data_IF_810571293697
#
_entry.id   IF_810571293697
#
_cell.length_a   1.000
_cell.length_b   1.000
_cell.length_c   1.000
_cell.angle_alpha   90.00
_cell.angle_beta   90.00
_cell.angle_gamma   90.00
#
_symmetry.space_group_name_H-M   'P 1'
#
loop_
_entity.id
_entity.type
_entity.pdbx_description
1 polymer ?
#
# COMPACT_ATOMS: atom_id res chain seq x y z
N UNK A 1 -27.90 64.50 1.79
CA UNK A 1 -28.95 63.32 0.67
C UNK A 1 -27.64 62.15 0.30
N UNK A 2 -27.01 61.75 0.90
CA UNK A 2 -26.29 60.71 0.56
C UNK A 2 -25.43 59.68 1.27
N UNK A 3 -26.52 59.39 2.32
CA UNK A 3 -26.09 57.70 3.36
C UNK A 3 -27.01 56.96 2.57
N UNK A 4 -27.97 57.17 1.99
CA UNK A 4 -29.35 56.28 1.33
C UNK A 4 -28.86 54.96 0.88
N UNK A 5 -27.52 55.83 -0.58
CA UNK A 5 -27.44 54.89 -1.86
C UNK A 5 -26.39 53.96 -1.30
N UNK A 6 -25.22 54.36 -0.51
CA UNK A 6 -24.32 53.58 0.00
C UNK A 6 -24.98 51.89 0.30
N UNK A 7 -26.10 52.28 0.96
CA UNK A 7 -26.71 51.09 2.07
C UNK A 7 -27.06 50.00 0.99
N UNK A 8 -27.64 50.79 -0.13
CA UNK A 8 -28.37 49.60 -1.09
C UNK A 8 -27.18 49.38 -1.89
N UNK A 9 -26.15 49.86 -2.40
CA UNK A 9 -25.26 48.97 -2.99
C UNK A 9 -24.65 47.87 -2.28
N UNK A 10 -24.18 47.97 -1.11
CA UNK A 10 -23.49 46.98 -0.21
C UNK A 10 -24.67 45.92 0.10
N UNK A 11 -25.61 45.75 0.08
CA UNK A 11 -26.44 44.93 0.39
C UNK A 11 -26.82 43.87 -0.77
N UNK A 12 -26.52 44.68 -1.29
CA UNK A 12 -26.95 44.32 -2.79
C UNK A 12 -25.36 42.81 -3.57
N UNK A 13 -24.32 43.79 -3.31
CA UNK A 13 -22.75 42.82 -3.18
C UNK A 13 -23.09 41.84 -2.03
N UNK A 14 -23.28 41.86 -0.71
CA UNK A 14 -23.66 40.93 0.05
C UNK A 14 -24.60 39.55 -0.38
N UNK A 15 -25.74 40.45 -1.15
CA UNK A 15 -26.71 38.92 -1.61
C UNK A 15 -26.24 38.31 -2.94
N UNK A 16 -25.17 38.95 -3.70
CA UNK A 16 -24.36 38.32 -4.52
C UNK A 16 -23.50 37.33 -4.45
N UNK A 17 -22.77 37.50 -3.50
CA UNK A 17 -21.95 36.61 -3.14
C UNK A 17 -22.14 35.34 -2.10
N UNK A 18 -23.42 35.28 -1.58
CA UNK A 18 -24.41 34.39 -1.01
C UNK A 18 -24.82 32.92 -2.39
N UNK A 19 -25.07 34.05 -3.75
CA UNK A 19 -26.07 33.13 -4.81
C UNK A 19 -24.87 32.55 -5.43
N UNK A 20 -23.65 32.88 -5.52
CA UNK A 20 -22.39 32.33 -6.12
C UNK A 20 -22.03 31.03 -5.51
N UNK A 21 -21.72 30.51 -4.21
CA UNK A 21 -21.87 29.85 -3.63
C UNK A 21 -22.66 28.67 -3.39
N UNK A 22 -23.49 28.57 -3.64
CA UNK A 22 -24.61 27.93 -3.86
C UNK A 22 -25.11 27.15 -5.16
N UNK A 23 -24.61 27.66 -6.31
CA UNK A 23 -24.13 27.08 -7.54
C UNK A 23 -23.42 26.25 -8.10
N UNK A 24 -22.00 25.96 -7.28
CA UNK A 24 -21.08 25.13 -7.45
C UNK A 24 -21.14 23.59 -7.42
N UNK A 25 -22.25 23.21 -6.54
CA UNK A 25 -22.30 21.80 -6.49
C UNK A 25 -23.79 21.32 -7.38
N UNK A 26 -24.24 21.78 -8.26
CA UNK A 26 -25.10 21.04 -8.84
C UNK A 26 -24.20 20.11 -9.98
N UNK A 27 -23.92 19.01 -9.89
CA UNK A 27 -23.51 17.96 -10.90
C UNK A 27 -21.69 17.54 -10.55
N UNK A 28 -21.14 17.52 -9.90
CA UNK A 28 -19.98 16.69 -9.48
C UNK A 28 -20.58 15.47 -9.19
N UNK A 29 -20.04 14.53 -9.47
CA UNK A 29 -19.80 13.14 -9.52
C UNK A 29 -18.68 12.60 -9.09
N UNK A 30 -18.88 12.11 -7.68
CA UNK A 30 -17.14 11.57 -6.55
C UNK A 30 -17.14 10.69 -7.56
N UNK A 31 -15.61 10.37 -7.61
CA UNK A 31 -15.03 9.19 -8.26
C UNK A 31 -14.62 8.01 -6.83
N UNK A 32 -14.69 9.12 -5.55
CA UNK A 32 -14.55 8.42 -4.61
C UNK A 32 -15.24 9.39 -3.07
N UNK A 33 -15.04 8.45 -1.82
CA UNK A 33 -15.50 9.39 -0.81
C UNK A 33 -14.39 8.29 0.39
N UNK A 34 -13.83 8.98 1.25
CA UNK A 34 -13.20 8.87 2.38
C UNK A 34 -13.82 9.04 3.27
N UNK A 35 -13.70 7.98 4.39
CA UNK A 35 -13.96 7.90 5.67
C UNK A 35 -12.91 7.51 6.73
N UNK A 36 -13.15 8.26 8.13
CA UNK A 36 -12.19 7.57 8.72
C UNK A 36 -12.51 6.30 9.74
N UNK A 37 -12.26 5.70 10.74
CA UNK A 37 -11.77 4.48 11.28
C UNK A 37 -13.75 4.23 12.66
N UNK A 38 -14.14 5.56 12.37
CA UNK A 38 -15.58 5.64 13.03
C UNK A 38 -16.22 5.80 12.11
N UNK A 39 -16.26 5.49 10.68
CA UNK A 39 -17.20 5.83 9.48
C UNK A 39 -17.73 7.03 8.83
N UNK A 40 -17.08 8.59 9.79
CA UNK A 40 -17.44 9.75 9.60
C UNK A 40 -17.04 9.91 8.06
N UNK A 41 -17.28 10.50 7.09
CA UNK A 41 -16.56 11.04 5.68
C UNK A 41 -15.88 12.27 6.36
N UNK A 42 -14.78 12.05 5.39
CA UNK A 42 -13.21 13.16 5.93
C UNK A 42 -12.88 13.79 4.69
N UNK A 43 -12.00 15.01 4.29
CA UNK A 43 -11.56 15.51 3.62
C UNK A 43 -9.95 14.79 3.19
N UNK A 44 -10.09 15.69 1.90
CA UNK A 44 -8.53 14.57 1.44
C UNK A 44 -7.36 14.88 2.76
N UNK A 45 -7.38 16.03 2.59
CA UNK A 45 -6.03 16.64 3.67
C UNK A 45 -6.03 16.50 5.27
N UNK A 46 -7.28 15.81 5.66
CA UNK A 46 -7.19 15.37 7.33
C UNK A 46 -6.92 14.19 6.64
N UNK A 47 -7.01 13.21 5.70
CA UNK A 47 -6.21 12.03 5.24
C UNK A 47 -4.58 12.45 5.43
N UNK A 48 -4.23 13.13 5.15
CA UNK A 48 -2.88 13.42 4.42
C UNK A 48 -2.44 14.10 5.92
N UNK A 49 -3.15 15.07 6.88
CA UNK A 49 -2.53 14.66 7.80
C UNK A 49 -2.25 13.77 8.78
N UNK A 50 -3.34 12.84 8.74
CA UNK A 50 -3.49 11.57 9.77
C UNK A 50 -2.49 10.87 9.23
N UNK A 51 -1.77 10.18 8.29
CA UNK A 51 -1.03 9.46 7.62
C UNK A 51 -0.01 10.25 7.90
N UNK A 52 0.45 11.10 7.77
CA UNK A 52 1.86 11.85 7.95
C UNK A 52 2.52 11.41 9.35
N UNK A 53 1.35 11.37 10.44
CA UNK A 53 2.14 10.82 11.72
C UNK A 53 2.73 9.46 11.72
N UNK A 54 2.30 8.20 11.55
CA UNK A 54 2.81 7.12 11.79
C UNK A 54 4.16 6.78 11.37
N UNK A 55 4.89 5.91 11.86
CA UNK A 55 6.03 5.55 11.23
C UNK A 55 6.02 4.72 9.89
N UNK A 56 4.77 3.87 10.05
CA UNK A 56 4.30 3.15 8.80
C UNK A 56 2.86 3.32 8.00
N UNK A 57 2.96 3.63 6.84
CA UNK A 57 1.43 3.47 6.73
C UNK A 57 1.21 2.63 5.24
N UNK A 58 0.14 1.73 5.66
CA UNK A 58 -0.37 0.73 4.74
C UNK A 58 -1.31 1.19 3.81
N UNK A 59 -1.00 1.05 2.14
CA UNK A 59 -2.13 1.17 1.50
C UNK A 59 -2.83 -0.02 0.89
N UNK A 60 -3.91 -0.18 1.43
CA UNK A 60 -4.81 -1.55 0.82
C UNK A 60 -5.59 -1.59 -0.18
N UNK A 61 -4.98 -1.97 -1.49
CA UNK A 61 -5.80 -1.88 -2.58
C UNK A 61 -6.81 -2.79 -3.07
N UNK A 62 -7.29 -2.25 -4.12
CA UNK A 62 -8.22 -3.51 -4.72
C UNK A 62 -7.34 -3.63 -6.03
N UNK A 63 -6.68 -4.99 -6.61
CA UNK A 63 -5.77 -4.65 -7.22
C UNK A 63 -5.95 -4.33 -8.93
N UNK A 64 -7.23 -4.15 -9.37
CA UNK A 64 -7.49 -3.71 -10.58
C UNK A 64 -8.79 -2.80 -10.52
N UNK A 65 -8.53 -1.91 -9.57
CA UNK A 65 -9.13 -0.36 -9.45
C UNK A 65 -8.59 0.79 -9.59
N UNK A 66 -8.87 1.10 -10.83
CA UNK A 66 -7.66 2.54 -11.53
C UNK A 66 -7.56 3.56 -10.14
N UNK A 67 -9.20 4.01 -9.74
CA UNK A 67 -8.92 4.77 -8.74
C UNK A 67 -8.63 5.02 -7.28
N UNK A 68 -8.13 3.65 -6.84
CA UNK A 68 -7.29 3.04 -6.09
C UNK A 68 -6.04 3.78 -6.29
N UNK A 69 -5.28 2.71 -7.45
CA UNK A 69 -4.03 3.07 -7.79
C UNK A 69 -3.64 5.01 -7.80
N UNK A 70 -4.71 5.65 -8.47
CA UNK A 70 -4.27 6.92 -8.26
C UNK A 70 -4.26 7.34 -7.51
N UNK A 71 -5.32 7.15 -6.28
CA UNK A 71 -5.19 7.44 -4.49
C UNK A 71 -3.79 7.57 -4.29
N UNK A 72 -3.42 6.14 -4.41
CA UNK A 72 -1.61 5.59 -3.65
C UNK A 72 -1.32 6.54 -4.32
N UNK A 73 -0.83 7.30 -5.97
CA UNK A 73 -0.08 7.56 -6.63
C UNK A 73 -0.34 8.91 -5.42
N UNK A 74 -1.53 9.93 -5.30
CA UNK A 74 -1.53 11.30 -4.61
C UNK A 74 -1.52 11.27 -3.52
N UNK A 75 -1.33 10.04 -2.65
CA UNK A 75 -1.08 9.89 -1.20
C UNK A 75 0.21 9.98 -1.59
N UNK A 76 1.18 9.30 -2.31
CA UNK A 76 2.45 9.15 -2.35
C UNK A 76 3.36 11.05 -2.14
N UNK A 77 2.56 11.30 -3.19
CA UNK A 77 3.04 12.98 -3.62
C UNK A 77 3.03 13.52 -2.60
N UNK A 78 1.68 13.40 -1.82
CA UNK A 78 1.50 13.98 -0.63
C UNK A 78 2.52 14.36 0.51
N UNK A 79 2.59 12.69 0.83
CA UNK A 79 3.65 11.97 2.09
C UNK A 79 5.05 12.46 1.50
N UNK A 80 5.51 12.30 0.07
CA UNK A 80 6.71 13.01 -0.26
C UNK A 80 6.64 14.23 -0.18
N UNK A 81 5.84 15.23 -0.22
CA UNK A 81 5.56 17.37 0.23
C UNK A 81 6.57 17.25 1.21
N UNK A 82 5.72 16.49 2.39
CA UNK A 82 5.86 16.59 3.56
C UNK A 82 7.14 16.33 4.22
N UNK A 83 7.40 14.86 3.76
CA UNK A 83 8.64 14.16 4.34
C UNK A 83 9.97 14.07 3.41
N UNK A 84 9.73 14.56 2.31
CA UNK A 84 10.83 14.78 0.99
C UNK A 84 11.73 13.17 1.84
N UNK A 85 13.44 13.20 1.30
CA UNK A 85 14.09 12.26 1.40
C UNK A 85 13.60 11.23 2.81
N UNK A 86 13.08 11.69 3.50
CA UNK A 86 12.67 10.69 4.48
C UNK A 86 12.10 9.35 4.18
N UNK A 87 11.44 9.97 3.19
CA UNK A 87 10.01 8.76 2.77
C UNK A 87 10.54 7.63 2.11
N UNK A 88 10.25 6.64 2.47
CA UNK A 88 10.59 5.10 1.54
C UNK A 88 9.38 4.45 1.49
N UNK A 89 9.19 3.90 -0.06
CA UNK A 89 8.52 2.85 -0.34
C UNK A 89 8.77 2.21 -0.57
N UNK A 90 7.19 1.21 -0.34
CA UNK A 90 7.51 -0.54 -0.68
C UNK A 90 6.04 -1.20 -1.39
N UNK A 91 6.43 -2.28 -1.78
CA UNK A 91 5.23 -2.82 -2.32
C UNK A 91 5.13 -4.52 -2.45
N UNK A 92 3.97 -4.86 -2.00
CA UNK A 92 3.58 -6.50 -2.04
C UNK A 92 3.88 -7.02 -4.05
N UNK A 93 3.73 -5.98 -4.54
CA UNK A 93 3.93 -6.57 -6.44
C UNK A 93 5.44 -6.48 -6.84
N UNK A 94 6.10 -6.44 -5.90
CA UNK A 94 7.65 -6.60 -5.75
C UNK A 94 8.07 -7.67 -5.07
N UNK A 95 8.87 -8.84 -5.70
CA UNK A 95 9.64 -10.03 -5.01
C UNK A 95 10.82 -9.25 -4.63
N UNK A 96 11.22 -9.73 -2.89
CA UNK A 96 12.64 -8.98 -2.72
C UNK A 96 13.76 -9.85 -4.01
N UNK A 97 13.56 -10.88 -4.40
CA UNK A 97 14.62 -11.33 -5.18
C UNK A 97 15.15 -10.38 -6.38
N UNK A 98 13.97 -9.67 -7.16
CA UNK A 98 14.21 -8.70 -7.70
C UNK A 98 14.76 -6.92 -7.19
N UNK A 99 15.21 -6.81 -6.03
CA UNK A 99 15.49 -5.74 -5.46
C UNK A 99 17.01 -5.50 -6.38
N UNK A 100 17.99 -6.03 -6.19
CA UNK A 100 18.93 -5.78 -7.14
C UNK A 100 18.68 -5.18 -8.47
N UNK A 101 18.03 -5.81 -9.22
CA UNK A 101 17.56 -4.91 -10.12
C UNK A 101 16.66 -3.94 -10.12
N UNK A 102 15.88 -3.45 -9.59
CA UNK A 102 14.80 -2.59 -9.35
C UNK A 102 16.36 -1.25 -8.65
N UNK A 103 17.34 -1.38 -8.04
CA UNK A 103 18.17 -0.49 -7.79
C UNK A 103 19.04 -0.02 -8.67
N UNK A 104 19.56 -0.98 -9.88
CA UNK A 104 20.05 -0.70 -11.00
C UNK A 104 19.42 -0.10 -11.80
N UNK A 105 18.18 -0.12 -11.61
CA UNK A 105 17.22 0.85 -12.54
C UNK A 105 17.03 2.00 -11.75
N UNK A 106 16.49 2.41 -10.54
CA UNK A 106 16.42 3.38 -9.60
C UNK A 106 17.76 4.23 -9.80
N UNK A 107 18.91 4.07 -9.84
CA UNK A 107 19.96 4.25 -10.32
C UNK A 107 20.24 5.09 -11.62
N UNK A 108 19.66 4.54 -12.72
CA UNK A 108 19.96 4.81 -13.63
C UNK A 108 20.61 3.72 -14.68
N UNK A 109 21.51 2.96 -13.70
CA UNK A 109 22.56 1.55 -14.24
C UNK A 109 22.04 1.46 -15.55
N UNK A 110 20.58 0.71 -15.69
CA UNK A 110 19.82 0.34 -16.75
C UNK A 110 18.70 0.94 -17.32
N UNK A 111 18.35 0.56 -18.34
CA UNK A 111 17.33 1.06 -19.05
C UNK A 111 15.87 0.62 -18.48
N UNK A 112 14.83 1.56 -18.42
CA UNK A 112 13.65 0.65 -18.15
C UNK A 112 13.24 -0.60 -19.38
N UNK A 113 13.22 -0.57 -20.26
CA UNK A 113 13.24 -1.92 -21.48
C UNK A 113 14.08 -2.98 -20.66
N UNK A 114 15.08 -2.65 -20.21
CA UNK A 114 15.70 -3.55 -19.16
C UNK A 114 15.17 -3.92 -18.03
N UNK A 115 14.78 -3.43 -17.35
CA UNK A 115 14.48 -3.25 -16.51
C UNK A 115 13.08 -4.27 -16.21
N UNK A 116 11.82 -3.61 -16.89
CA UNK A 116 10.90 -4.61 -17.51
C UNK A 116 11.17 -6.18 -17.92
N UNK A 117 12.09 -6.27 -19.11
CA UNK A 117 12.18 -7.58 -19.41
C UNK A 117 12.73 -8.59 -18.64
N UNK A 118 13.78 -7.83 -17.50
CA UNK A 118 14.48 -8.41 -16.56
C UNK A 118 13.31 -8.99 -15.35
N UNK A 119 12.95 -8.36 -14.36
CA UNK A 119 12.35 -8.27 -13.28
C UNK A 119 10.85 -9.14 -13.65
N UNK A 120 10.59 -9.66 -12.71
CA UNK A 120 8.90 -10.34 -12.62
C UNK A 120 8.48 -9.54 -11.92
N UNK A 121 7.35 -8.89 -12.78
CA UNK A 121 6.30 -8.12 -12.47
C UNK A 121 5.03 -8.66 -12.79
N UNK A 122 3.95 -7.79 -12.63
CA UNK A 122 2.49 -8.52 -12.69
C UNK A 122 2.64 -7.40 -14.15
N UNK A 123 0.99 -8.26 -14.60
CA UNK A 123 0.74 -7.91 -15.61
C UNK A 123 0.20 -6.66 -16.30
N UNK A 124 -0.22 -6.02 -14.57
CA UNK A 124 -0.87 -4.91 -14.93
C UNK A 124 0.33 -3.67 -14.26
N UNK A 125 1.77 -4.02 -14.48
CA UNK A 125 2.33 -3.42 -13.44
C UNK A 125 2.95 -2.08 -14.51
N UNK A 126 2.50 -1.80 -15.75
CA UNK A 126 2.75 -0.87 -16.46
C UNK A 126 1.70 0.38 -16.17
N UNK A 127 0.79 0.15 -15.81
CA UNK A 127 -0.41 0.82 -16.04
C UNK A 127 -0.58 1.32 -14.31
N UNK A 128 -0.65 0.75 -13.51
CA UNK A 128 -1.04 0.30 -11.80
C UNK A 128 0.59 1.21 -11.03
N UNK A 129 1.51 0.24 -11.17
CA UNK A 129 2.41 0.10 -10.38
C UNK A 129 3.83 1.02 -10.82
N UNK A 130 4.31 0.98 -12.14
CA UNK A 130 5.18 1.45 -12.61
C UNK A 130 5.30 2.94 -12.29
N UNK A 131 4.04 3.81 -12.63
CA UNK A 131 3.95 5.24 -11.85
C UNK A 131 4.61 5.62 -10.91
N UNK A 132 4.53 4.95 -9.60
CA UNK A 132 5.41 4.64 -8.41
C UNK A 132 6.89 5.10 -8.63
N UNK A 133 6.98 3.80 -8.72
CA UNK A 133 8.44 3.81 -9.24
C UNK A 133 8.84 4.80 -10.26
N UNK A 134 8.55 5.21 -11.03
CA UNK A 134 9.08 6.14 -12.02
C UNK A 134 9.18 7.42 -10.61
N UNK A 135 8.20 7.99 -9.99
CA UNK A 135 7.86 8.94 -8.86
C UNK A 135 8.85 8.97 -8.12
N UNK A 136 9.46 7.15 -7.47
CA UNK A 136 10.51 7.00 -6.71
C UNK A 136 11.39 7.99 -7.52
N UNK A 137 11.92 7.17 -8.78
CA UNK A 137 13.33 7.41 -8.91
C UNK A 137 13.78 8.86 -9.82
N UNK A 138 12.43 9.54 -10.06
CA UNK A 138 13.15 11.23 -9.96
C UNK A 138 12.85 11.57 -8.73
N UNK A 139 12.40 11.25 -7.75
CA UNK A 139 12.62 12.04 -6.59
C UNK A 139 13.78 11.12 -5.41
N UNK A 140 14.71 10.12 -6.06
CA UNK A 140 15.17 9.49 -5.19
C UNK A 140 14.93 8.64 -3.78
N UNK A 141 13.86 8.33 -4.11
CA UNK A 141 12.71 7.75 -2.74
C UNK A 141 13.33 6.23 -3.22
N UNK A 142 13.73 5.94 -1.88
CA UNK A 142 14.40 4.39 -1.65
C UNK A 142 12.88 3.65 -1.70
N UNK A 143 12.90 2.70 -3.03
CA UNK A 143 11.86 1.55 -2.83
C UNK A 143 12.17 0.30 -2.74
N UNK A 144 11.77 -0.05 -2.28
CA UNK A 144 11.84 -1.80 -1.44
C UNK A 144 10.96 -2.52 -2.06
N UNK A 145 11.37 -3.81 -2.50
CA UNK A 145 10.80 -5.16 -3.15
C UNK A 145 10.76 -5.77 -1.99
N UNK A 146 9.46 -5.91 -1.50
CA UNK A 146 9.32 -6.69 0.21
C UNK A 146 8.69 -7.73 -0.12
N UNK A 147 8.08 -8.26 -1.41
CA UNK A 147 7.49 -9.59 -1.36
C UNK A 147 8.41 -10.66 -1.15
N UNK A 148 7.87 -12.19 -0.73
CA UNK A 148 8.67 -13.14 -0.67
C UNK A 148 8.60 -13.80 -2.59
N UNK A 149 9.53 -14.10 -2.86
CA UNK A 149 9.54 -14.69 -4.21
C UNK A 149 8.85 -15.69 -4.60
N UNK A 150 8.11 -15.85 -5.62
CA UNK A 150 6.43 -16.42 -5.95
C UNK A 150 6.52 -17.98 -5.90
N UNK A 151 8.21 -18.18 -6.44
CA UNK A 151 8.30 -19.83 -5.65
C UNK A 151 8.16 -19.83 -4.94
N UNK A 152 8.70 -19.35 -3.82
CA UNK A 152 8.90 -20.26 -2.40
C UNK A 152 7.15 -19.82 -1.61
N UNK A 153 6.22 -18.80 -2.00
CA UNK A 153 5.64 -19.52 -1.30
C UNK A 153 4.38 -20.31 -2.15
N UNK A 154 4.26 -20.41 -3.76
CA UNK A 154 4.02 -21.64 -4.25
C UNK A 154 4.50 -23.20 -3.38
N UNK A 155 5.54 -23.49 -3.31
CA UNK A 155 6.94 -24.71 -2.37
C UNK A 155 5.95 -24.70 -1.11
N UNK A 156 5.45 -23.37 -0.32
CA UNK A 156 4.60 -23.42 0.61
C UNK A 156 3.22 -23.85 0.45
N UNK A 157 2.56 -23.66 -0.11
CA UNK A 157 1.23 -24.06 -1.01
C UNK A 157 1.30 -25.25 -0.75
N UNK A 158 1.95 -25.96 -1.63
CA UNK A 158 2.05 -27.08 -1.78
C UNK A 158 2.44 -28.15 -1.02
N UNK A 159 3.15 -27.60 0.02
CA UNK A 159 4.16 -28.74 1.02
C UNK A 159 4.44 -27.76 2.53
N UNK A 160 3.71 -26.86 3.27
CA UNK A 160 3.36 -26.51 3.94
C UNK A 160 5.20 -25.25 4.36
N UNK A 161 5.09 -24.73 5.22
CA UNK A 161 6.35 -24.10 5.70
C UNK A 161 7.30 -24.29 6.19
N UNK A 162 7.25 -25.97 6.22
CA UNK A 162 8.47 -26.74 6.93
C UNK A 162 9.78 -26.87 5.49
N UNK A 163 9.14 -26.68 4.53
CA UNK A 163 9.43 -27.20 3.32
C UNK A 163 10.92 -26.35 3.13
N UNK A 164 10.70 -25.07 3.90
CA UNK A 164 11.53 -23.97 3.62
C UNK A 164 13.13 -24.13 4.32
N UNK A 165 12.93 -25.14 5.42
CA UNK A 165 14.07 -25.19 5.93
C UNK A 165 14.97 -26.41 5.22
N UNK A 166 14.65 -26.99 4.37
CA UNK A 166 15.44 -27.22 3.05
C UNK A 166 16.14 -26.81 1.71
N UNK A 167 15.66 -25.48 1.91
CA UNK A 167 16.38 -24.30 1.07
C UNK A 167 17.64 -23.88 1.45
N UNK A 168 18.10 -23.55 0.26
CA UNK A 168 19.93 -23.23 0.43
C UNK A 168 20.40 -21.81 1.22
N UNK A 169 21.46 -21.58 1.84
CA UNK A 169 21.11 -20.04 2.16
C UNK A 169 21.01 -18.81 1.76
N UNK A 170 21.24 -19.17 0.15
CA UNK A 170 21.02 -18.32 -0.90
C UNK A 170 19.69 -17.71 -0.82
N UNK A 171 18.50 -18.99 -1.04
CA UNK A 171 17.10 -18.37 -1.22
C UNK A 171 16.65 -17.66 0.10
N UNK A 172 17.47 -18.18 1.15
CA UNK A 172 17.25 -18.00 2.67
C UNK A 172 16.78 -16.16 2.44
N UNK A 173 18.43 -16.02 2.25
CA UNK A 173 18.17 -14.47 2.22
C UNK A 173 16.83 -13.42 1.44
N UNK A 174 16.38 -14.16 1.05
CA UNK A 174 14.75 -13.33 0.84
C UNK A 174 13.84 -13.87 1.41
N UNK A 175 13.67 -14.21 2.90
CA UNK A 175 12.91 -15.15 3.87
C UNK A 175 13.02 -13.98 5.41
N UNK A 176 12.23 -13.98 5.86
CA UNK A 176 12.29 -13.79 7.20
C UNK A 176 12.89 -14.86 7.99
N UNK A 177 13.95 -14.88 9.18
CA UNK A 177 14.07 -15.62 10.19
C UNK A 177 13.26 -16.85 10.29
N UNK A 178 13.54 -18.08 10.24
CA UNK A 178 12.73 -19.29 9.81
C UNK A 178 13.22 -19.97 11.41
N UNK A 179 12.26 -20.97 12.02
CA UNK A 179 10.59 -20.74 11.51
C UNK A 179 9.66 -19.38 11.58
N UNK A 180 8.82 -19.06 10.64
CA UNK A 180 7.62 -18.02 11.41
C UNK A 180 7.24 -18.23 12.05
N UNK A 181 6.67 -17.36 13.09
CA UNK A 181 4.92 -18.26 13.94
C UNK A 181 4.00 -17.67 13.41
N UNK A 182 3.72 -18.72 12.98
CA UNK A 182 2.08 -19.30 12.72
C UNK A 182 1.17 -20.05 13.35
N UNK A 183 -0.45 -19.96 13.05
CA UNK A 183 -1.02 -20.55 13.83
C UNK A 183 -2.26 -20.45 12.79
N UNK A 184 -3.37 -21.53 12.60
CA UNK A 184 -3.65 -21.56 11.82
C UNK A 184 -5.52 -21.37 12.32
N UNK A 185 -6.26 -20.72 12.08
CA UNK A 185 -7.47 -20.15 12.95
C UNK A 185 -8.62 -20.09 11.22
N UNK A 186 -8.89 -21.39 11.65
CA UNK A 186 -10.52 -21.85 10.61
C UNK A 186 -11.43 -20.55 10.09
N UNK A 187 -11.61 -19.87 11.16
CA UNK A 187 -12.57 -19.29 11.73
C UNK A 187 -12.26 -17.78 11.47
N UNK A 188 -11.40 -17.11 11.41
CA UNK A 188 -11.09 -15.74 11.77
C UNK A 188 -10.39 -15.05 10.45
N UNK A 189 -11.64 -14.38 9.84
CA UNK A 189 -11.40 -12.84 8.52
C UNK A 189 -10.63 -13.24 7.27
N UNK A 190 -9.78 -13.03 7.09
CA UNK A 190 -9.23 -12.49 5.56
C UNK A 190 -8.50 -14.01 4.82
N UNK A 191 -8.36 -14.74 5.53
CA UNK A 191 -7.68 -16.32 4.91
C UNK A 191 -9.32 -17.03 4.68
N UNK A 192 -10.27 -17.08 5.27
CA UNK A 192 -11.26 -17.61 4.83
C UNK A 192 -11.65 -16.68 3.76
N UNK A 193 -11.96 -15.40 4.01
CA UNK A 193 -12.74 -14.41 2.78
C UNK A 193 -11.78 -14.79 1.57
N UNK A 194 -10.24 -14.72 1.44
CA UNK A 194 -9.65 -15.52 0.16
C UNK A 194 -9.79 -16.54 0.06
N UNK A 195 -10.31 -17.86 0.83
CA UNK A 195 -10.26 -18.90 0.02
C UNK A 195 -11.70 -19.04 -0.54
N UNK A 196 -12.89 -18.29 -0.05
CA UNK A 196 -14.69 -18.02 -1.11
C UNK A 196 -13.74 -17.48 -1.94
N UNK A 197 -12.83 -15.90 -2.48
CA UNK A 197 -13.10 -15.59 -4.17
C UNK A 197 -11.99 -16.68 -4.73
N UNK A 198 -11.04 -17.27 -4.17
CA UNK A 198 -10.51 -18.79 -4.73
C UNK A 198 -11.19 -19.83 -5.52
N UNK A 199 -12.15 -19.87 -5.11
CA UNK A 199 -12.69 -20.51 -5.36
C UNK A 199 -12.85 -21.86 -4.40
N UNK A 200 -13.34 -23.03 -4.74
CA UNK A 200 -12.64 -24.58 -3.90
C UNK A 200 -11.30 -25.01 -4.53
N UNK A 201 -10.43 -24.50 -4.08
CA UNK A 201 -8.75 -24.75 -4.12
C UNK A 201 -8.96 -26.77 -3.95
N UNK A 202 -8.19 -27.36 -5.28
CA UNK A 202 -8.13 -28.61 -4.47
C UNK A 202 -7.00 -29.37 -3.31
N UNK A 203 -6.26 -27.74 -3.11
CA UNK A 203 -5.26 -28.00 -2.09
C UNK A 203 -5.84 -27.94 -0.53
N UNK A 204 -4.27 -27.78 0.38
CA UNK A 204 -4.27 -28.62 1.45
C UNK A 204 -5.05 -26.44 2.38
N UNK A 205 -6.32 -26.43 2.36
CA UNK A 205 -6.46 -25.17 3.45
C UNK A 205 -5.41 -24.81 4.11
N UNK A 206 -5.14 -25.29 5.05
CA UNK A 206 -3.89 -24.73 5.83
C UNK A 206 -2.76 -23.95 5.04
N UNK A 207 -2.17 -24.74 4.36
CA UNK A 207 -1.07 -24.73 3.11
C UNK A 207 -1.28 -23.37 2.17
N UNK A 208 -2.27 -23.04 1.81
CA UNK A 208 -2.66 -22.10 1.52
C UNK A 208 -2.83 -20.76 2.35
N UNK A 209 -2.97 -20.67 3.53
CA UNK A 209 -2.49 -19.90 4.74
C UNK A 209 -1.70 -19.51 5.38
N UNK A 210 -0.72 -20.62 4.90
CA UNK A 210 1.03 -20.64 4.83
C UNK A 210 1.70 -19.78 4.52
N UNK A 211 1.36 -20.01 2.68
CA UNK A 211 1.33 -19.43 1.48
C UNK A 211 1.53 -17.60 2.17
N UNK A 212 0.41 -17.51 2.16
CA UNK A 212 0.13 -16.07 3.07
C UNK A 212 0.57 -15.64 3.51
N UNK A 213 1.08 -16.21 4.78
CA UNK A 213 1.36 -15.89 6.33
C UNK A 213 3.03 -15.51 5.94
N UNK A 214 3.74 -16.45 5.27
CA UNK A 214 4.76 -16.17 4.15
C UNK A 214 5.33 -15.35 3.87
N UNK A 215 4.23 -14.96 3.17
CA UNK A 215 4.03 -13.45 2.07
C UNK A 215 4.13 -12.32 2.97
N UNK A 216 3.21 -11.96 3.85
CA UNK A 216 3.19 -11.05 4.81
C UNK A 216 4.28 -11.09 5.99
N UNK A 217 4.83 -12.42 6.16
CA UNK A 217 5.74 -12.21 7.28
C UNK A 217 7.38 -11.92 6.44
N UNK A 218 7.89 -12.01 5.15
CA UNK A 218 8.47 -11.59 4.55
C UNK A 218 8.48 -10.08 3.98
N UNK A 219 6.95 -9.43 4.02
CA UNK A 219 6.64 -8.23 3.65
C UNK A 219 7.26 -7.59 5.10
N UNK A 220 6.38 -7.62 5.96
CA UNK A 220 7.03 -7.35 7.56
C UNK A 220 8.17 -7.21 8.14
N UNK A 221 9.13 -8.39 7.39
CA UNK A 221 10.81 -8.21 7.58
C UNK A 221 11.55 -7.55 6.48
N UNK A 222 11.00 -7.10 5.52
CA UNK A 222 11.75 -6.33 4.66
C UNK A 222 11.51 -4.64 4.96
N UNK A 223 10.37 -4.61 5.45
CA UNK A 223 10.06 -3.42 6.15
C UNK A 223 10.64 -2.77 7.20
N UNK A 224 10.81 -3.88 8.36
CA UNK A 224 11.41 -3.69 9.65
C UNK A 224 12.83 -3.37 9.25
N UNK A 225 13.73 -4.16 8.24
CA UNK A 225 14.80 -4.18 8.27
C UNK A 225 15.51 -2.20 7.48
N UNK A 226 14.37 -2.26 6.52
CA UNK A 226 14.58 -0.97 5.69
C UNK A 226 14.65 0.38 6.18
N UNK A 227 12.85 0.69 7.09
CA UNK A 227 12.55 1.59 7.71
C UNK A 227 13.87 2.37 8.31
N UNK A 228 13.51 3.72 7.82
CA UNK A 228 14.59 5.13 8.79
C UNK A 228 13.40 5.87 9.19
N UNK A 229 12.48 6.71 8.51
CA UNK A 229 11.97 7.13 9.10
C UNK A 229 10.57 7.09 8.67
N UNK A 230 10.23 7.45 7.74
CA UNK A 230 9.05 6.78 7.04
C UNK A 230 8.64 6.04 6.02
N UNK A 231 7.83 5.02 6.13
CA UNK A 231 7.64 3.76 5.29
C UNK A 231 6.03 3.67 4.66
N UNK A 232 6.02 3.91 2.95
CA UNK A 232 4.76 4.01 2.86
C UNK A 232 4.46 2.67 2.00
N UNK A 233 3.51 1.96 2.30
CA UNK A 233 3.38 0.08 1.79
C UNK A 233 2.69 0.04 1.20
N UNK A 234 2.68 -0.30 -0.18
CA UNK A 234 1.34 -0.92 -0.88
C UNK A 234 1.31 -2.38 -0.91
N UNK A 235 -0.08 -2.66 -0.69
CA UNK A 235 -0.35 -4.15 -1.04
C UNK A 235 -1.95 -4.53 -1.45
N UNK A 236 -2.19 -5.04 -1.14
CA UNK A 236 -3.65 -6.30 -1.49
C UNK A 236 -4.39 -5.51 -0.31
N UNK A 237 -5.28 -5.09 0.22
CA UNK A 237 -6.25 -4.95 1.53
C UNK A 237 -6.18 -6.36 2.14
N UNK A 238 -6.41 -7.86 1.55
CA UNK A 238 -6.07 -8.52 2.52
C UNK A 238 -4.54 -8.41 3.78
N UNK A 239 -3.47 -8.01 3.04
CA UNK A 239 -2.38 -8.19 4.06
C UNK A 239 -2.34 -6.75 5.31
N UNK A 240 -3.18 -6.28 4.87
CA UNK A 240 -3.34 -5.05 6.38
C UNK A 240 -4.90 -4.96 6.84
N UNK A 241 -5.79 -5.61 6.49
CA UNK A 241 -7.00 -5.20 6.80
C UNK A 241 -7.37 -5.85 8.47
N UNK A 242 -7.99 -4.89 9.28
CA UNK A 242 -7.91 -5.12 10.76
C UNK A 242 -7.09 -5.02 11.16
N UNK A 243 -5.71 -4.75 10.71
CA UNK A 243 -4.06 -4.90 11.39
C UNK A 243 -4.08 -6.31 11.54
N UNK A 244 -4.28 -6.98 10.32
CA UNK A 244 -3.94 -8.47 10.71
C UNK A 244 -2.82 -8.13 9.17
N UNK A 245 -2.66 -9.69 8.84
CA UNK A 245 -1.74 -9.85 7.78
C UNK A 245 -0.14 -9.49 8.00
N UNK A 246 0.77 -8.61 7.39
CA UNK A 246 2.11 -7.81 7.43
C UNK A 246 1.76 -7.52 8.88
N UNK A 247 1.06 -6.72 9.81
CA UNK A 247 1.07 -6.02 10.63
C UNK A 247 1.81 -6.45 11.86
N UNK A 248 1.54 -7.56 12.18
CA UNK A 248 1.67 -8.40 13.13
C UNK A 248 3.20 -9.00 13.32
N UNK A 249 3.95 -9.18 12.27
CA UNK A 249 5.15 -9.98 11.73
C UNK A 249 5.68 -8.30 11.91
N UNK A 250 5.56 -7.32 11.42
CA UNK A 250 6.21 -6.01 11.43
C UNK A 250 6.50 -5.79 12.97
N UNK A 251 5.23 -5.72 13.57
CA UNK A 251 5.72 -5.25 14.92
C UNK A 251 6.31 -6.11 15.72
N UNK A 252 6.26 -7.44 15.80
CA UNK A 252 7.37 -8.84 16.04
C UNK A 252 8.79 -8.36 15.63
N UNK A 253 9.12 -7.87 14.52
CA UNK A 253 10.29 -7.30 14.05
C UNK A 253 10.70 -6.33 14.21
N UNK A 254 9.96 -5.37 14.27
CA UNK A 254 10.48 -3.96 15.07
C UNK A 254 9.09 -3.60 15.92
N UNK A 255 9.45 -3.88 17.42
CA UNK A 255 8.15 -3.14 18.15
C UNK A 255 8.04 -1.77 18.69
N UNK A 256 7.41 -1.70 18.58
CA UNK A 256 7.10 0.13 19.26
C UNK A 256 6.88 0.82 17.63
N UNK A 257 7.13 0.29 16.43
CA UNK A 257 6.75 0.93 15.37
C UNK A 257 5.33 1.44 15.04
N UNK A 258 4.67 2.44 14.81
CA UNK A 258 3.66 3.38 14.97
C UNK A 258 3.09 2.98 13.57
N UNK A 259 1.38 2.43 12.99
CA UNK A 259 0.96 1.92 11.70
C UNK A 259 -0.28 2.82 11.69
N UNK A 260 -0.50 3.30 10.58
CA UNK A 260 -1.82 3.55 10.29
C UNK A 260 -2.30 2.40 9.04
N UNK A 261 -3.17 2.09 8.86
CA UNK A 261 -4.13 1.62 7.48
C UNK A 261 -4.79 2.49 6.70
N UNK A 262 -4.88 1.96 5.35
CA UNK A 262 -5.75 2.46 4.81
C UNK A 262 -6.30 1.59 3.85
N UNK A 263 -8.01 1.34 3.94
CA UNK A 263 -8.51 0.55 3.05
C UNK A 263 -9.07 0.49 2.07
N UNK A 264 -9.13 -0.22 0.97
CA UNK A 264 -10.06 0.45 -0.52
C UNK A 264 -11.52 -0.88 -0.42
N UNK A 265 -12.74 -0.18 -0.22
CA UNK A 265 -13.61 -0.98 -0.36
C UNK A 265 -14.82 -0.43 -1.48
N UNK A 266 -15.78 -0.92 -2.20
CA UNK A 266 -16.44 -1.09 -3.30
C UNK A 266 -18.10 -0.54 -2.73
#
# INVERSE_FOLDING_TARGET
>A
MNNLFFSRFCGLLLLCSIGVAAFAQKGYKRAYTLFNAEGKEIGYDELIEALAQPDVVFIGEIHNCCITHWLEYEITRSLYAIHKEKLMLGAEMLEADNQLILDEYMSRAISYDRFEAEARLWDNYSTDYAPFVFFAKENKIPFIATNVPRRYANVVKDNGLQYLDSLSNEAKRYLPPLPIQFTYKEEEGGAFALMQMMGKSKGNQEYLAQAQAIKDATMGWFIAHNIKDKFLHFNGNYHSDFKGGIIPYLLQYRPGTTIKTVCSVR
#
